data_IF_335183178691
#
_entry.id   IF_335183178691
#
_cell.length_a   1.000
_cell.length_b   1.000
_cell.length_c   1.000
_cell.angle_alpha   90.00
_cell.angle_beta   90.00
_cell.angle_gamma   90.00
#
_symmetry.space_group_name_H-M   'P 1'
#
loop_
_entity.id
_entity.type
_entity.pdbx_description
1 polymer ?
#
# COMPACT_ATOMS: atom_id res chain seq x y z
N UNK A 1 -63.61 31.96 44.01
CA UNK A 1 -63.13 31.11 42.92
C UNK A 1 -62.00 31.39 42.29
N UNK A 2 -60.90 31.23 42.04
CA UNK A 2 -59.92 31.44 41.51
C UNK A 2 -59.53 29.87 40.90
N UNK A 3 -59.21 29.67 39.50
CA UNK A 3 -58.90 28.69 38.75
C UNK A 3 -57.43 28.89 38.29
N UNK A 4 -56.64 27.97 39.05
CA UNK A 4 -54.99 28.10 38.50
C UNK A 4 -55.25 26.99 37.21
N UNK A 5 -54.41 27.37 35.96
CA UNK A 5 -54.01 27.00 34.70
C UNK A 5 -52.49 26.52 35.20
N UNK A 6 -52.28 25.08 35.03
CA UNK A 6 -50.95 24.98 35.12
C UNK A 6 -50.46 24.65 33.83
N UNK A 7 -49.23 25.42 33.43
CA UNK A 7 -48.78 25.32 32.17
C UNK A 7 -47.77 24.18 31.85
N UNK A 8 -48.61 22.88 31.04
CA UNK A 8 -46.71 21.66 31.08
C UNK A 8 -45.77 22.59 30.12
N UNK A 9 -44.95 22.31 30.83
CA UNK A 9 -43.86 22.32 29.63
C UNK A 9 -43.19 21.28 29.12
N UNK A 10 -43.27 20.78 28.18
CA UNK A 10 -43.09 20.02 26.99
C UNK A 10 -41.68 20.06 26.70
N UNK A 11 -40.31 19.35 27.69
CA UNK A 11 -39.19 19.18 27.16
C UNK A 11 -39.20 18.77 26.33
N UNK A 12 -38.32 18.67 25.13
CA UNK A 12 -38.27 18.39 23.54
C UNK A 12 -36.59 17.78 23.93
N UNK A 13 -36.42 17.01 24.30
CA UNK A 13 -34.76 15.95 24.17
C UNK A 13 -34.53 16.05 22.51
N UNK A 14 -34.16 16.86 22.56
CA UNK A 14 -33.11 16.59 21.09
C UNK A 14 -32.06 15.96 21.40
N UNK A 15 -32.38 14.55 20.67
CA UNK A 15 -31.18 13.17 20.87
C UNK A 15 -30.26 13.82 19.22
N UNK A 16 -29.33 14.15 19.50
CA UNK A 16 -28.21 14.51 18.28
C UNK A 16 -27.28 13.72 18.10
N UNK A 17 -27.59 12.63 16.74
CA UNK A 17 -27.08 11.31 16.30
C UNK A 17 -25.42 12.17 16.22
N UNK A 18 -24.03 11.91 17.08
CA UNK A 18 -23.67 12.30 16.51
C UNK A 18 -22.86 10.72 15.59
N UNK A 19 -23.15 11.39 14.59
CA UNK A 19 -22.16 10.32 13.42
C UNK A 19 -20.61 10.24 13.21
N UNK A 20 -19.99 9.65 14.04
CA UNK A 20 -18.83 9.89 13.77
C UNK A 20 -18.43 9.21 12.87
N UNK A 21 -17.80 9.82 11.84
CA UNK A 21 -17.41 9.89 10.25
C UNK A 21 -16.44 8.39 10.98
N UNK A 22 -16.36 7.34 10.48
CA UNK A 22 -15.11 6.53 10.47
C UNK A 22 -14.42 6.51 8.57
N UNK A 23 -13.33 7.50 9.17
CA UNK A 23 -12.46 7.65 8.25
C UNK A 23 -12.24 6.20 7.64
N UNK A 24 -11.66 6.20 6.69
CA UNK A 24 -11.27 4.64 5.75
C UNK A 24 -9.94 4.37 6.95
N UNK A 25 -9.15 3.50 7.39
CA UNK A 25 -8.05 3.09 7.29
C UNK A 25 -7.36 3.56 6.29
N UNK A 26 -6.35 4.33 6.69
CA UNK A 26 -5.33 4.32 5.39
C UNK A 26 -4.39 3.37 5.44
N UNK A 27 -3.97 2.67 4.45
CA UNK A 27 -2.66 1.90 4.43
C UNK A 27 -2.10 2.02 4.72
N UNK A 28 -0.89 1.61 5.28
CA UNK A 28 0.27 1.49 6.23
C UNK A 28 1.18 0.69 5.52
N UNK A 29 2.06 1.55 5.10
CA UNK A 29 3.57 0.82 4.41
C UNK A 29 4.16 -0.17 5.55
N UNK A 30 4.66 -1.82 5.05
CA UNK A 30 5.07 -2.50 5.83
C UNK A 30 3.83 -3.13 7.24
N UNK A 31 2.44 -2.65 7.07
CA UNK A 31 1.99 -3.50 7.91
C UNK A 31 1.69 -5.17 7.53
N UNK A 32 1.99 -5.84 6.95
CA UNK A 32 1.91 -6.95 6.07
C UNK A 32 0.93 -7.29 5.47
N UNK A 33 -0.39 -6.17 5.16
CA UNK A 33 -1.23 -6.41 4.36
C UNK A 33 -1.08 -5.40 2.84
N UNK A 34 -1.68 -6.45 1.57
CA UNK A 34 -1.70 -5.66 0.36
C UNK A 34 -2.84 -5.39 0.07
N UNK A 35 -2.85 -3.76 0.95
CA UNK A 35 -4.14 -2.46 0.65
C UNK A 35 -3.81 -2.02 -0.68
N UNK A 36 -5.16 -1.50 -1.33
CA UNK A 36 -4.81 -0.15 -2.57
C UNK A 36 -4.14 0.58 -2.41
N UNK A 37 -3.40 0.82 -3.41
CA UNK A 37 -2.45 2.23 -3.82
C UNK A 37 -1.17 1.68 -3.58
N UNK A 38 -1.00 -0.25 -2.95
CA UNK A 38 0.09 -0.41 -2.71
C UNK A 38 1.30 -0.96 -3.56
N UNK A 39 2.26 -0.74 -3.58
CA UNK A 39 3.34 -1.79 -4.21
C UNK A 39 3.55 -3.28 -3.17
N UNK A 40 3.06 -4.48 -3.40
CA UNK A 40 3.18 -5.45 -2.49
C UNK A 40 4.00 -6.90 -2.80
N UNK A 41 5.39 -6.53 -2.65
CA UNK A 41 6.83 -7.35 -2.69
C UNK A 41 6.80 -8.72 -2.06
N UNK A 42 6.41 -9.97 -2.54
CA UNK A 42 6.96 -10.90 -1.99
C UNK A 42 7.88 -12.00 -2.44
N UNK A 43 8.41 -12.59 -1.16
CA UNK A 43 9.69 -13.45 -1.04
C UNK A 43 9.35 -14.19 -2.10
N UNK A 44 8.50 -15.25 -1.87
CA UNK A 44 8.25 -16.61 -3.10
C UNK A 44 7.23 -16.53 -3.64
N UNK A 45 7.14 -17.17 -4.88
CA UNK A 45 5.99 -17.58 -5.93
C UNK A 45 4.74 -17.40 -5.44
N UNK A 46 3.49 -17.05 -6.25
CA UNK A 46 2.47 -16.94 -6.08
C UNK A 46 1.84 -16.04 -4.56
N UNK A 47 3.22 -15.11 -4.43
CA UNK A 47 2.21 -14.22 -3.56
C UNK A 47 2.42 -14.83 -2.24
N UNK A 48 3.17 -15.21 -1.61
CA UNK A 48 3.84 -15.89 -0.55
C UNK A 48 5.18 -15.74 0.14
N UNK A 49 5.14 -16.40 1.68
CA UNK A 49 6.89 -16.24 1.94
C UNK A 49 6.86 -15.46 2.58
N UNK A 50 6.79 -14.08 3.04
CA UNK A 50 6.22 -13.18 3.30
C UNK A 50 6.28 -11.60 2.80
N UNK A 51 5.55 -10.75 2.85
CA UNK A 51 5.16 -9.32 2.16
C UNK A 51 6.05 -8.08 2.92
N UNK A 52 6.52 -7.23 1.96
CA UNK A 52 6.85 -6.21 1.94
C UNK A 52 5.97 -5.18 1.37
N UNK A 53 4.70 -4.62 1.73
CA UNK A 53 4.06 -3.68 1.56
C UNK A 53 4.22 -2.22 1.56
N UNK A 54 4.08 -1.50 0.48
CA UNK A 54 4.33 0.12 0.29
C UNK A 54 3.65 1.15 -0.84
N UNK A 55 3.83 2.10 0.18
CA UNK A 55 3.05 3.41 -0.72
C UNK A 55 3.84 4.66 -1.62
N UNK A 56 5.40 4.40 -1.06
CA UNK A 56 6.66 5.00 -2.20
C UNK A 56 7.34 3.99 -2.72
N UNK A 57 7.91 4.80 -3.85
CA UNK A 57 8.75 4.56 -4.34
C UNK A 57 9.91 4.11 -3.61
N UNK A 58 11.34 3.27 -4.26
CA UNK A 58 12.23 2.75 -3.19
C UNK A 58 13.47 3.13 -4.38
N UNK A 59 14.31 3.83 -3.88
CA UNK A 59 15.93 3.79 -4.67
C UNK A 59 16.46 3.02 -4.51
N UNK A 60 16.62 2.29 -3.24
CA UNK A 60 16.85 0.54 -2.79
C UNK A 60 16.25 0.04 -1.90
N UNK A 61 16.67 -1.13 -1.79
CA UNK A 61 15.92 -2.38 -0.57
C UNK A 61 16.87 -2.82 0.11
N UNK A 62 18.21 -2.03 -0.06
CA UNK A 62 19.59 -2.09 1.53
C UNK A 62 18.37 -1.95 2.88
N UNK A 63 18.02 -2.72 3.53
CA UNK A 63 18.10 -2.37 5.22
C UNK A 63 16.44 -2.09 4.95
N UNK A 64 15.87 -2.50 3.72
CA UNK A 64 14.03 -3.10 3.72
C UNK A 64 14.05 -4.49 4.45
N UNK A 65 13.23 -4.98 4.77
CA UNK A 65 12.69 -6.49 5.33
C UNK A 65 11.84 -6.60 5.20
N UNK A 66 10.89 -8.00 4.58
CA UNK A 66 10.05 -8.58 4.61
C UNK A 66 9.00 -8.28 5.78
N UNK A 67 7.78 -7.90 6.10
CA UNK A 67 7.22 -7.70 7.66
C UNK A 67 7.25 -9.07 8.46
N UNK A 68 7.45 -8.69 9.43
CA UNK A 68 7.65 -9.26 10.57
C UNK A 68 9.02 -10.43 10.48
N UNK A 69 10.07 -9.99 10.07
CA UNK A 69 11.47 -10.99 9.75
C UNK A 69 12.47 -10.42 9.43
N UNK A 70 13.67 -10.97 9.99
CA UNK A 70 14.87 -10.37 8.99
C UNK A 70 15.18 -10.31 7.88
N UNK A 71 14.27 -10.68 7.16
CA UNK A 71 15.16 -11.35 5.62
C UNK A 71 14.98 -9.54 4.69
N UNK A 72 16.04 -9.37 4.35
CA UNK A 72 15.81 -8.27 3.50
C UNK A 72 15.00 -8.48 2.10
N UNK A 73 14.63 -7.72 1.65
CA UNK A 73 13.87 -7.90 0.40
C UNK A 73 14.82 -7.89 -0.51
N UNK A 74 15.88 -7.29 -0.80
CA UNK A 74 17.14 -6.82 -1.45
C UNK A 74 17.47 -8.14 -2.31
N UNK A 75 17.35 -8.44 -3.80
CA UNK A 75 17.55 -9.57 -4.48
C UNK A 75 17.09 -10.84 -3.87
N UNK A 76 15.84 -10.46 -3.33
CA UNK A 76 15.12 -11.63 -2.54
C UNK A 76 13.78 -11.97 -3.27
N UNK A 77 13.04 -10.96 -3.79
CA UNK A 77 12.08 -10.90 -4.63
C UNK A 77 11.57 -12.42 -5.54
N UNK A 78 10.35 -12.81 -5.44
CA UNK A 78 9.93 -14.00 -6.62
C UNK A 78 8.69 -13.59 -7.28
N UNK A 79 7.72 -12.61 -6.62
CA UNK A 79 5.87 -12.12 -6.84
C UNK A 79 5.96 -10.92 -6.39
N UNK A 80 5.14 -10.25 -6.92
CA UNK A 80 4.71 -9.08 -6.83
C UNK A 80 3.47 -8.47 -7.17
N UNK A 81 2.54 -7.79 -6.81
CA UNK A 81 1.44 -7.36 -6.70
C UNK A 81 1.09 -5.59 -7.24
N UNK A 82 0.99 -4.88 -7.99
CA UNK A 82 0.56 -3.21 -8.33
C UNK A 82 -0.90 -3.35 -7.56
N UNK A 83 -1.03 -2.62 -6.71
CA UNK A 83 -2.48 -2.70 -5.94
C UNK A 83 -2.75 -1.09 -6.30
N UNK A 84 -2.10 -0.27 -7.21
CA UNK A 84 -2.39 0.71 -7.30
C UNK A 84 -3.16 0.49 -8.83
N UNK A 85 -4.33 1.38 -8.87
CA UNK A 85 -5.59 1.17 -9.64
C UNK A 85 -5.16 2.30 -11.09
N UNK A 86 -4.18 3.33 -10.65
CA UNK A 86 -3.91 4.30 -12.19
C UNK A 86 -2.48 4.30 -12.08
N UNK A 87 -1.46 3.67 -11.71
CA UNK A 87 0.86 3.72 -11.70
C UNK A 87 0.51 2.55 -12.04
N UNK A 88 1.60 2.51 -13.24
CA UNK A 88 2.09 1.17 -13.72
C UNK A 88 3.52 1.57 -12.39
N UNK A 89 3.83 0.11 -12.03
CA UNK A 89 4.83 -0.19 -10.88
C UNK A 89 6.38 -0.90 -11.61
N UNK A 90 7.03 -0.19 -11.54
CA UNK A 90 8.63 -0.45 -12.52
C UNK A 90 9.98 -1.17 -11.31
N UNK A 91 10.26 -2.21 -11.70
CA UNK A 91 11.12 -2.72 -10.50
C UNK A 91 12.70 -2.41 -11.53
N UNK A 92 13.66 -2.52 -10.71
CA UNK A 92 14.79 -2.05 -11.63
C UNK A 92 16.02 -3.28 -10.61
N UNK A 93 16.53 -3.39 -11.29
CA UNK A 93 17.93 -4.80 -10.73
C UNK A 93 18.51 -4.01 -10.05
N UNK A 94 19.26 -2.81 -10.11
CA UNK A 94 19.91 -1.77 -9.33
C UNK A 94 19.38 -0.68 -8.40
N UNK A 95 20.42 -0.12 -7.59
CA UNK A 95 19.91 0.83 -6.93
C UNK A 95 19.60 1.99 -7.90
N UNK A 96 18.79 3.20 -6.80
CA UNK A 96 19.07 4.48 -7.79
C UNK A 96 17.91 4.49 -9.50
N UNK A 97 16.92 2.90 -9.22
CA UNK A 97 16.31 2.78 -10.16
C UNK A 97 17.16 2.86 -11.82
N UNK A 98 18.15 1.78 -11.87
CA UNK A 98 18.97 1.44 -12.49
C UNK A 98 19.09 0.34 -12.91
N UNK A 99 19.87 -0.15 -14.20
CA UNK A 99 20.09 -1.82 -14.76
C UNK A 99 18.87 -2.41 -15.12
N UNK A 100 18.24 -3.17 -16.00
CA UNK A 100 17.11 -4.02 -15.92
C UNK A 100 16.01 -3.71 -15.73
N UNK A 101 15.11 -3.86 -16.04
CA UNK A 101 13.36 -3.53 -15.96
C UNK A 101 12.42 -4.49 -15.88
N UNK A 102 11.28 -4.29 -14.74
CA UNK A 102 10.31 -5.09 -15.35
C UNK A 102 9.15 -3.99 -14.90
N UNK A 103 7.90 -4.06 -15.75
CA UNK A 103 7.30 -3.22 -15.57
C UNK A 103 5.70 -3.78 -15.29
N UNK A 104 4.93 -3.72 -14.30
CA UNK A 104 3.62 -4.16 -13.86
C UNK A 104 2.45 -3.15 -13.99
N UNK A 105 1.90 -3.43 -14.71
CA UNK A 105 0.96 -2.08 -15.43
C UNK A 105 0.19 -2.11 -13.72
N UNK A 106 -0.84 -1.37 -13.51
CA UNK A 106 -1.65 -0.82 -13.03
C UNK A 106 -2.67 -2.02 -12.08
N UNK A 107 -2.92 -2.10 -10.82
CA UNK A 107 -3.57 -3.19 -10.76
C UNK A 107 -3.13 -4.50 -10.99
N UNK A 108 -2.01 -5.26 -11.68
CA UNK A 108 -1.44 -6.26 -12.31
C UNK A 108 -0.61 -6.81 -11.05
N UNK A 109 -0.90 -8.29 -11.77
CA UNK A 109 0.08 -8.88 -10.69
C UNK A 109 1.41 -9.98 -11.28
N UNK A 110 2.55 -10.31 -10.72
CA UNK A 110 3.21 -11.24 -11.49
C UNK A 110 3.99 -12.05 -11.00
N UNK A 111 4.67 -13.40 -11.56
CA UNK A 111 5.54 -13.87 -10.46
C UNK A 111 7.20 -13.72 -12.09
N UNK A 112 7.48 -13.39 -10.80
CA UNK A 112 9.19 -13.49 -11.16
C UNK A 112 9.68 -14.61 -11.36
N UNK A 113 10.26 -15.29 -12.54
CA UNK A 113 10.69 -16.29 -13.46
C UNK A 113 11.98 -16.06 -13.56
N UNK A 114 12.94 -17.45 -13.42
CA UNK A 114 14.13 -18.00 -14.65
C UNK A 114 15.26 -16.55 -13.87
N UNK A 115 15.37 -15.61 -15.04
CA UNK A 115 16.51 -14.89 -14.97
C UNK A 115 15.77 -13.24 -13.82
N UNK A 116 14.43 -13.70 -13.72
CA UNK A 116 14.09 -12.08 -13.07
C UNK A 116 13.71 -12.39 -11.68
N UNK A 117 13.74 -14.02 -11.43
CA UNK A 117 13.57 -14.67 -9.85
C UNK A 117 15.11 -13.27 -9.13
N UNK A 118 14.10 -13.40 -8.33
CA UNK A 118 15.83 -12.68 -6.86
C UNK A 118 16.33 -11.38 -7.61
N UNK A 119 15.96 -10.56 -8.49
CA UNK A 119 16.87 -9.39 -8.96
C UNK A 119 16.67 -8.28 -8.37
N UNK A 120 15.63 -8.09 -8.26
CA UNK A 120 15.11 -6.29 -7.94
C UNK A 120 15.69 -5.92 -6.60
N UNK A 121 16.25 -4.59 -6.85
CA UNK A 121 16.90 -3.85 -5.50
C UNK A 121 16.32 -2.56 -6.15
N UNK A 122 15.53 -2.15 -6.41
CA UNK A 122 14.50 -0.74 -6.52
C UNK A 122 12.99 -0.97 -7.09
N UNK A 123 12.11 0.19 -6.84
CA UNK A 123 11.00 0.59 -7.75
C UNK A 123 10.55 1.71 -7.39
N UNK A 124 9.82 1.91 -8.48
CA UNK A 124 9.20 3.43 -8.66
C UNK A 124 8.35 3.17 -9.61
N UNK A 125 7.16 4.17 -8.77
CA UNK A 125 5.74 4.37 -9.69
C UNK A 125 6.02 5.61 -10.84
N UNK A 126 5.47 5.22 -11.65
CA UNK A 126 5.17 6.38 -13.05
C UNK A 126 4.02 7.00 -12.62
N UNK A 127 4.38 8.48 -12.96
CA UNK A 127 3.81 9.77 -12.11
C UNK A 127 4.02 10.31 -11.15
N UNK A 128 4.60 9.63 -10.23
CA UNK A 128 4.53 9.73 -8.51
C UNK A 128 5.95 9.93 -7.90
N UNK A 129 6.52 9.93 -8.88
CA UNK A 129 8.27 10.45 -8.56
C UNK A 129 8.90 11.08 -9.32
N UNK A 130 9.32 12.25 -9.46
CA UNK A 130 10.10 12.79 -9.97
C UNK A 130 11.54 12.14 -10.17
N UNK A 131 11.71 11.91 -11.70
CA UNK A 131 13.25 11.31 -11.87
C UNK A 131 13.02 9.61 -11.77
N UNK A 132 11.89 9.40 -11.80
CA UNK A 132 11.35 7.82 -11.68
C UNK A 132 11.83 7.51 -13.85
N UNK A 133 13.02 7.05 -14.14
CA UNK A 133 12.86 6.62 -15.48
C UNK A 133 11.82 5.35 -16.07
N UNK A 134 10.80 5.02 -15.43
CA UNK A 134 9.88 3.92 -15.47
C UNK A 134 8.78 4.46 -16.96
N UNK A 135 9.16 3.87 -17.74
CA UNK A 135 8.04 4.20 -18.79
C UNK A 135 8.73 3.74 -20.20
#
# INVERSE_FOLDING_TARGET
MKRARGLAVASVMSVAAVFAAMTPAQAASNDGTCNTDEACIYRLLDYSGGIYDTLSSKKSYSGLVFHGTSTTIDNKASSARNKDPDNNLWFYQLNNWAGDTWGLPAGSSTNFNGPDDNKWSSHCWTGATAGCPGG
#
